data_IF_484592049864
#
_entry.id   IF_484592049864
#
_cell.length_a   1.000
_cell.length_b   1.000
_cell.length_c   1.000
_cell.angle_alpha   90.00
_cell.angle_beta   90.00
_cell.angle_gamma   90.00
#
_symmetry.space_group_name_H-M   'P 1'
#
loop_
_entity.id
_entity.type
_entity.pdbx_description
1 polymer ?
#
# COMPACT_ATOMS: atom_id res chain seq x y z
N UNK A 1 -21.02 5.40 9.50
CA UNK A 1 -20.78 4.69 7.47
C UNK A 1 -19.39 5.44 7.20
N UNK A 2 -18.69 4.76 6.43
CA UNK A 2 -17.64 4.77 5.85
C UNK A 2 -17.57 6.16 5.28
N UNK A 3 -18.37 7.24 4.67
CA UNK A 3 -17.77 8.66 4.09
C UNK A 3 -18.17 9.74 5.68
N UNK A 4 -19.02 9.04 6.52
CA UNK A 4 -18.58 9.93 7.66
C UNK A 4 -17.48 10.58 7.73
N UNK A 5 -16.24 9.43 8.12
CA UNK A 5 -14.75 9.63 8.08
C UNK A 5 -14.12 10.76 7.28
N UNK A 6 -14.82 11.21 6.46
CA UNK A 6 -14.32 12.01 4.74
C UNK A 6 -15.14 12.90 4.75
N UNK A 7 -16.14 13.26 5.66
CA UNK A 7 -16.90 14.57 5.02
C UNK A 7 -16.60 16.39 4.95
N UNK A 8 -15.25 15.88 5.92
CA UNK A 8 -14.25 17.23 6.03
C UNK A 8 -13.66 17.35 4.56
N UNK A 9 -13.70 16.41 3.27
CA UNK A 9 -13.34 16.36 2.27
C UNK A 9 -14.03 16.99 1.31
N UNK A 10 -13.72 18.08 0.25
CA UNK A 10 -14.79 18.28 -0.13
C UNK A 10 -13.99 17.78 -2.09
N UNK A 11 -15.18 17.19 -2.81
CA UNK A 11 -14.72 16.64 -4.24
C UNK A 11 -16.39 17.00 -4.62
N UNK A 12 -16.12 16.34 -5.97
CA UNK A 12 -17.10 16.42 -6.79
C UNK A 12 -17.01 14.61 -7.45
N UNK A 13 -18.23 13.90 -7.52
CA UNK A 13 -18.52 12.71 -8.21
C UNK A 13 -18.87 12.69 -9.20
N UNK A 14 -18.79 12.04 -10.82
CA UNK A 14 -18.84 12.06 -11.32
C UNK A 14 -19.17 10.54 -12.06
N UNK A 15 -20.66 10.20 -12.16
CA UNK A 15 -20.55 8.39 -12.27
C UNK A 15 -20.14 8.13 -13.97
N UNK A 16 -19.48 6.71 -13.53
CA UNK A 16 -19.55 6.45 -15.01
C UNK A 16 -21.16 6.11 -16.59
N UNK A 17 -20.77 6.45 -17.68
CA UNK A 17 -21.66 6.61 -18.63
C UNK A 17 -22.02 5.12 -18.97
N UNK A 18 -21.33 4.06 -18.60
CA UNK A 18 -21.97 2.57 -18.60
C UNK A 18 -23.51 2.68 -18.38
N UNK A 19 -23.53 2.43 -19.19
CA UNK A 19 -25.40 1.94 -19.20
C UNK A 19 -25.48 0.14 -18.36
N UNK A 20 -25.16 -0.40 -18.99
CA UNK A 20 -25.30 -1.52 -18.44
C UNK A 20 -24.16 -2.75 -18.41
N UNK A 21 -23.62 -3.80 -17.63
CA UNK A 21 -22.34 -4.35 -17.22
C UNK A 21 -23.23 -5.87 -17.82
N UNK A 22 -21.88 -6.81 -17.94
CA UNK A 22 -22.66 -7.92 -18.78
C UNK A 22 -23.21 -8.44 -17.08
N UNK A 23 -24.25 -8.51 -16.78
CA UNK A 23 -25.03 -9.44 -15.65
C UNK A 23 -24.29 -10.88 -15.02
N UNK A 24 -24.47 -11.43 -16.01
CA UNK A 24 -23.41 -12.70 -16.04
C UNK A 24 -22.14 -12.80 -15.58
N UNK A 25 -21.94 -11.94 -15.47
CA UNK A 25 -20.31 -11.44 -14.66
C UNK A 25 -20.24 -10.83 -13.71
N UNK A 26 -19.15 -11.02 -12.87
CA UNK A 26 -18.79 -10.09 -11.89
C UNK A 26 -18.31 -8.46 -12.92
N UNK A 27 -18.48 -7.54 -12.05
CA UNK A 27 -18.16 -6.36 -12.22
C UNK A 27 -16.18 -6.41 -11.36
N UNK A 28 -15.48 -6.21 -11.69
CA UNK A 28 -14.30 -5.66 -11.27
C UNK A 28 -13.93 -4.16 -11.12
N UNK A 29 -13.85 -3.71 -9.90
CA UNK A 29 -13.49 -1.92 -10.35
C UNK A 29 -11.92 -1.92 -9.51
N UNK A 30 -11.27 -1.40 -10.22
CA UNK A 30 -9.97 -1.10 -10.28
C UNK A 30 -9.74 1.19 -9.89
N UNK A 31 -9.80 0.58 -8.54
CA UNK A 31 -9.13 2.25 -8.16
C UNK A 31 -7.84 3.13 -8.31
N UNK A 32 -7.84 4.25 -8.90
CA UNK A 32 -6.50 4.57 -9.64
C UNK A 32 -6.60 6.51 -9.38
N UNK A 33 -5.61 6.25 -8.27
CA UNK A 33 -5.49 8.13 -7.87
C UNK A 33 -4.44 8.55 -8.76
N UNK A 34 -4.46 9.87 -8.94
CA UNK A 34 -3.49 10.71 -9.47
C UNK A 34 -3.68 12.25 -8.98
N UNK A 35 -2.13 12.66 -8.80
CA UNK A 35 -1.74 14.02 -8.89
C UNK A 35 -0.96 14.59 -9.62
N UNK A 36 0.24 14.16 -9.95
CA UNK A 36 1.36 14.04 -10.50
C UNK A 36 1.81 13.56 -11.40
N UNK A 37 2.55 13.73 -12.42
CA UNK A 37 3.43 12.77 -13.21
C UNK A 37 2.62 12.61 -14.33
N UNK A 38 2.19 13.35 -15.26
CA UNK A 38 1.51 12.77 -16.25
C UNK A 38 1.76 11.52 -17.13
N UNK A 39 3.21 11.12 -17.54
CA UNK A 39 3.58 10.56 -18.07
C UNK A 39 3.19 8.35 -17.68
N UNK A 40 3.23 8.95 -16.08
CA UNK A 40 3.50 7.76 -15.62
C UNK A 40 1.81 7.30 -15.42
N UNK A 41 1.21 8.07 -15.13
CA UNK A 41 -0.46 7.86 -14.71
C UNK A 41 -0.80 7.88 -16.23
N UNK A 42 -0.84 8.09 -17.33
CA UNK A 42 -1.03 7.83 -18.50
C UNK A 42 -0.99 6.30 -19.13
N UNK A 43 0.69 5.93 -18.89
CA UNK A 43 1.04 4.49 -19.02
C UNK A 43 0.06 3.59 -17.56
N UNK A 44 0.01 3.57 -16.69
CA UNK A 44 -1.12 3.17 -15.78
C UNK A 44 -2.64 2.81 -15.90
N UNK A 45 -3.32 4.05 -16.26
CA UNK A 45 -4.71 3.75 -17.08
C UNK A 45 -4.92 3.31 -18.04
N UNK A 46 -4.07 3.14 -18.94
CA UNK A 46 -3.78 2.67 -20.38
C UNK A 46 -4.08 1.11 -20.03
N UNK A 47 -2.92 0.44 -18.94
CA UNK A 47 -2.92 -0.65 -18.51
C UNK A 47 -4.37 -1.25 -18.21
N UNK A 48 -5.20 -0.43 -17.50
CA UNK A 48 -6.07 -0.66 -16.85
C UNK A 48 -7.40 -0.57 -17.69
N UNK A 49 -7.27 0.07 -19.06
CA UNK A 49 -8.19 0.32 -19.77
C UNK A 49 -7.86 -0.63 -21.24
N UNK A 50 -7.10 -1.66 -21.40
CA UNK A 50 -6.79 -2.89 -22.08
C UNK A 50 -6.60 -4.07 -21.72
N UNK A 51 -7.34 -4.16 -20.53
CA UNK A 51 -7.69 -5.30 -20.30
C UNK A 51 -8.75 -6.23 -21.05
N UNK A 52 -7.89 -7.44 -20.87
CA UNK A 52 -8.36 -8.83 -21.57
C UNK A 52 -10.19 -9.08 -20.83
N UNK A 53 -10.54 -8.65 -19.87
CA UNK A 53 -11.56 -8.92 -19.21
C UNK A 53 -12.68 -7.80 -19.29
N UNK A 54 -13.75 -7.57 -19.92
CA UNK A 54 -14.40 -6.55 -20.53
C UNK A 54 -15.17 -5.80 -19.14
N UNK A 55 -15.81 -6.69 -18.26
CA UNK A 55 -16.53 -6.48 -16.96
C UNK A 55 -15.69 -5.49 -15.93
N UNK A 56 -14.66 -4.47 -16.19
CA UNK A 56 -14.35 -3.84 -15.60
C UNK A 56 -14.84 -2.06 -15.60
N UNK A 57 -14.53 -1.75 -14.23
CA UNK A 57 -14.96 -0.12 -14.01
C UNK A 57 -13.77 0.44 -14.31
N UNK A 58 -13.19 1.35 -14.16
CA UNK A 58 -12.03 2.09 -13.83
C UNK A 58 -12.76 3.34 -13.08
N UNK A 59 -12.68 3.27 -11.46
CA UNK A 59 -12.62 4.29 -10.84
C UNK A 59 -11.33 5.60 -10.40
N UNK A 60 -11.57 6.43 -11.45
CA UNK A 60 -10.55 7.74 -11.35
C UNK A 60 -10.65 8.44 -10.31
N UNK A 61 -9.42 8.93 -9.63
CA UNK A 61 -9.57 9.78 -8.46
C UNK A 61 -8.42 10.82 -8.85
N UNK A 62 -9.00 12.17 -9.32
CA UNK A 62 -8.33 13.40 -9.08
C UNK A 62 -8.16 13.76 -8.03
N UNK A 63 -6.61 13.67 -7.42
CA UNK A 63 -6.36 14.51 -6.04
C UNK A 63 -6.30 15.45 -5.84
N UNK A 64 -6.76 16.39 -6.49
CA UNK A 64 -6.13 17.62 -6.49
C UNK A 64 -5.29 18.10 -7.69
N UNK A 65 -5.07 17.47 -9.02
CA UNK A 65 -3.90 16.91 -9.52
C UNK A 65 -3.36 18.38 -10.19
N UNK A 66 -2.35 18.09 -10.35
CA UNK A 66 -1.89 19.35 -11.34
C UNK A 66 -2.65 19.54 -13.09
N UNK A 67 -2.85 20.51 -13.73
CA UNK A 67 -3.97 20.85 -14.39
C UNK A 67 -3.71 19.84 -15.41
N UNK A 68 -2.56 19.55 -16.05
CA UNK A 68 -1.93 18.71 -17.36
C UNK A 68 -2.73 17.29 -16.75
N UNK A 69 -2.43 16.71 -15.74
CA UNK A 69 -3.16 15.38 -15.04
C UNK A 69 -4.80 15.55 -14.88
N UNK A 70 -4.39 16.40 -14.13
CA UNK A 70 -6.62 16.54 -14.05
C UNK A 70 -7.24 17.18 -15.07
N UNK A 71 -6.84 17.67 -16.41
CA UNK A 71 -7.36 17.55 -17.46
C UNK A 71 -7.19 16.41 -18.59
N UNK A 72 -6.07 15.32 -18.16
CA UNK A 72 -6.08 14.15 -18.75
C UNK A 72 -7.32 13.08 -18.08
N UNK A 73 -7.02 13.38 -16.86
CA UNK A 73 -8.09 12.49 -16.21
C UNK A 73 -9.76 12.66 -16.32
N UNK A 74 -10.13 14.46 -16.86
CA UNK A 74 -11.30 14.52 -17.44
C UNK A 74 -11.59 13.68 -18.87
N UNK A 75 -10.58 13.94 -19.74
CA UNK A 75 -10.23 13.45 -20.94
C UNK A 75 -11.06 11.95 -21.17
N UNK A 76 -10.13 11.20 -20.19
CA UNK A 76 -10.51 9.72 -20.43
C UNK A 76 -12.07 9.36 -20.04
N UNK A 77 -12.36 10.48 -18.88
CA UNK A 77 -13.83 10.18 -18.63
C UNK A 77 -14.69 10.60 -19.15
N UNK A 78 -14.40 11.71 -20.09
CA UNK A 78 -15.10 11.76 -21.62
C UNK A 78 -15.58 10.81 -22.37
N UNK A 79 -14.22 10.35 -23.07
CA UNK A 79 -14.11 9.29 -23.87
C UNK A 79 -14.36 7.94 -23.44
N UNK A 80 -14.20 7.72 -22.06
CA UNK A 80 -14.71 6.44 -22.07
C UNK A 80 -16.10 5.52 -21.25
N UNK A 81 -17.01 4.86 -21.43
CA UNK A 81 -18.11 4.69 -21.05
C UNK A 81 -17.92 3.85 -19.58
N UNK A 82 -17.36 3.55 -19.22
CA UNK A 82 -16.76 2.52 -17.76
C UNK A 82 -15.51 2.67 -17.05
N UNK A 83 -15.74 4.37 -17.06
CA UNK A 83 -14.86 5.22 -16.39
C UNK A 83 -15.45 6.20 -15.40
N UNK A 84 -15.59 6.03 -14.00
CA UNK A 84 -16.37 7.05 -13.45
C UNK A 84 -15.28 8.12 -12.11
N UNK A 85 -15.19 8.93 -11.95
CA UNK A 85 -14.23 10.10 -11.83
C UNK A 85 -14.87 10.31 -10.35
N UNK A 86 -14.12 10.88 -9.14
CA UNK A 86 -14.00 11.83 -8.17
C UNK A 86 -12.70 12.63 -8.73
N UNK A 87 -13.50 13.85 -8.05
CA UNK A 87 -12.23 14.95 -7.99
C UNK A 87 -12.48 16.12 -7.26
N UNK A 88 -11.56 16.04 -6.48
CA UNK A 88 -11.04 16.74 -5.59
C UNK A 88 -10.61 18.27 -5.27
N UNK A 89 -11.36 19.08 -4.55
CA UNK A 89 -10.88 20.88 -4.72
C UNK A 89 -9.45 21.02 -4.48
N UNK A 90 -8.58 19.73 -3.88
CA UNK A 90 -7.47 20.44 -3.58
C UNK A 90 -6.66 18.86 -3.01
N UNK A 91 -5.16 18.46 -3.56
CA UNK A 91 -4.49 17.95 -2.68
C UNK A 91 -4.47 17.36 -1.31
N UNK A 92 -5.21 16.09 -1.04
CA UNK A 92 -5.73 15.36 0.39
C UNK A 92 -4.33 14.88 0.72
N UNK A 93 -2.80 14.84 0.15
CA UNK A 93 -1.71 14.75 0.33
C UNK A 93 -1.08 15.47 1.37
N UNK A 94 -0.67 14.83 2.81
CA UNK A 94 -0.04 15.91 3.95
C UNK A 94 1.13 15.01 4.24
N UNK A 95 2.19 16.24 4.12
CA UNK A 95 3.86 15.50 4.60
C UNK A 95 3.78 14.94 6.19
N UNK A 96 2.69 15.56 6.90
CA UNK A 96 2.48 15.86 8.21
C UNK A 96 2.03 13.78 8.24
N UNK A 97 1.22 13.59 7.37
CA UNK A 97 0.85 12.09 7.43
C UNK A 97 0.40 11.71 5.92
N UNK A 98 1.64 11.03 5.50
CA UNK A 98 1.74 10.65 3.76
C UNK A 98 0.87 9.46 3.45
N UNK A 99 0.50 8.76 4.61
CA UNK A 99 -0.63 7.43 4.39
C UNK A 99 -1.74 7.99 4.52
N UNK A 100 -2.05 9.45 4.66
CA UNK A 100 -3.71 10.01 4.38
C UNK A 100 -4.80 9.77 3.19
N UNK A 101 -3.69 9.97 2.18
CA UNK A 101 -4.18 10.09 0.74
C UNK A 101 -4.85 9.11 0.24
N UNK A 102 -3.83 7.84 0.54
CA UNK A 102 -4.47 6.34 0.21
C UNK A 102 -5.91 6.31 0.57
N UNK A 103 -5.80 6.31 2.00
CA UNK A 103 -7.14 5.73 2.71
C UNK A 103 -8.54 6.63 2.31
N UNK A 104 -8.39 7.99 2.30
CA UNK A 104 -9.24 8.93 1.81
C UNK A 104 -9.66 8.13 0.37
N UNK A 105 -8.68 8.99 -0.60
CA UNK A 105 -8.90 8.72 -1.98
C UNK A 105 -9.48 7.04 -2.46
N UNK A 106 -8.78 5.80 -1.93
CA UNK A 106 -9.29 5.06 -1.85
C UNK A 106 -10.66 4.30 -0.98
N UNK A 107 -11.10 4.87 -0.06
CA UNK A 107 -12.40 4.84 0.23
C UNK A 107 -13.49 5.59 0.19
N UNK A 108 -13.77 7.01 -0.40
CA UNK A 108 -14.19 7.83 -1.30
C UNK A 108 -14.76 7.01 -2.78
N UNK A 109 -13.11 6.21 -3.56
CA UNK A 109 -13.60 5.74 -4.76
C UNK A 109 -14.15 4.06 -4.56
N UNK A 110 -13.99 3.98 -3.37
CA UNK A 110 -14.52 2.20 -2.36
C UNK A 110 -16.32 2.23 -2.65
N UNK A 111 -16.88 3.59 -2.21
CA UNK A 111 -17.97 4.13 -1.49
C UNK A 111 -18.84 4.22 -3.22
N UNK A 112 -18.43 4.63 -3.89
CA UNK A 112 -18.53 5.01 -5.38
C UNK A 112 -18.43 3.83 -6.23
N UNK A 113 -18.20 3.52 -6.13
CA UNK A 113 -17.85 2.02 -6.86
C UNK A 113 -18.74 0.81 -7.09
N UNK A 114 -19.10 0.72 -8.49
CA UNK A 114 -20.10 -0.56 -9.07
C UNK A 114 -19.81 -2.07 -8.61
N UNK A 115 -18.52 -2.55 -8.90
CA UNK A 115 -17.94 -3.40 -8.36
C UNK A 115 -18.40 -4.37 -7.58
N UNK A 116 -18.21 -5.72 -7.46
CA UNK A 116 -18.50 -6.71 -6.78
C UNK A 116 -16.93 -7.32 -6.23
N UNK A 117 -16.07 -6.99 -7.02
CA UNK A 117 -14.73 -6.88 -6.47
C UNK A 117 -14.44 -5.38 -6.56
N UNK A 118 -13.19 -5.43 -6.11
CA UNK A 118 -11.91 -4.04 -5.70
C UNK A 118 -10.97 -4.24 -5.85
N UNK A 119 -10.30 -3.39 -6.78
CA UNK A 119 -9.06 -3.58 -6.35
C UNK A 119 -8.16 -2.30 -6.17
N UNK A 120 -6.99 -1.98 -6.69
CA UNK A 120 -6.28 -0.36 -6.31
C UNK A 120 -5.19 -0.58 -7.42
N UNK A 121 -4.65 0.65 -8.12
CA UNK A 121 -3.51 0.84 -8.69
C UNK A 121 -2.65 1.84 -8.49
N UNK A 122 -1.53 2.00 -7.77
CA UNK A 122 -0.27 3.46 -7.68
C UNK A 122 -0.23 3.96 -9.06
N UNK A 123 -0.20 5.73 -9.47
CA UNK A 123 -0.09 6.16 -10.20
C UNK A 123 0.93 6.04 -11.28
N UNK A 124 1.90 5.10 -10.61
CA UNK A 124 3.34 4.67 -11.18
C UNK A 124 3.48 3.03 -11.48
N UNK A 125 2.63 2.57 -11.60
CA UNK A 125 2.58 0.72 -11.47
C UNK A 125 1.55 0.62 -12.86
N UNK A 126 1.86 -0.87 -13.02
CA UNK A 126 1.15 -1.08 -14.65
C UNK A 126 0.50 -2.82 -14.15
N UNK A 127 -0.84 -2.75 -14.86
CA UNK A 127 -0.61 -4.38 -14.65
C UNK A 127 -1.20 -5.28 -16.47
N UNK A 128 -0.50 -6.52 -16.29
CA UNK A 128 -0.64 -7.07 -17.04
C UNK A 128 -1.86 -7.12 -17.69
N UNK A 129 -2.11 -7.70 -19.56
CA UNK A 129 -3.34 -7.72 -19.35
C UNK A 129 -4.16 -8.54 -19.44
N UNK A 130 -4.02 -10.04 -19.21
CA UNK A 130 -4.98 -10.11 -18.55
C UNK A 130 -5.13 -10.43 -16.50
N UNK A 131 -4.69 -8.95 -15.89
CA UNK A 131 -5.23 -9.34 -14.25
C UNK A 131 -6.55 -9.33 -14.02
N UNK A 132 -7.32 -8.15 -14.79
CA UNK A 132 -8.85 -8.90 -14.28
C UNK A 132 -8.96 -10.22 -14.60
N UNK A 133 -8.89 -10.35 -15.77
CA UNK A 133 -9.62 -11.78 -16.15
C UNK A 133 -9.14 -12.95 -15.00
N UNK A 134 -7.66 -13.21 -14.72
CA UNK A 134 -7.13 -13.85 -13.95
C UNK A 134 -7.85 -13.72 -12.81
N UNK A 135 -8.11 -12.62 -12.03
CA UNK A 135 -8.05 -12.12 -10.52
C UNK A 135 -9.99 -12.65 -10.22
N UNK A 136 -10.48 -12.21 -11.22
CA UNK A 136 -11.88 -12.65 -11.22
C UNK A 136 -11.85 -14.04 -10.98
N UNK A 137 -11.13 -14.95 -11.88
CA UNK A 137 -11.47 -16.44 -12.07
C UNK A 137 -11.58 -16.72 -10.60
N UNK A 138 -10.29 -16.30 -9.96
CA UNK A 138 -10.39 -17.22 -8.54
C UNK A 138 -11.26 -16.74 -7.99
N UNK A 139 -12.48 -15.72 -8.02
CA UNK A 139 -13.31 -16.25 -6.82
C UNK A 139 -14.59 -16.56 -7.75
N UNK A 140 -14.84 -16.99 -8.85
CA UNK A 140 -15.62 -17.66 -9.47
C UNK A 140 -15.13 -19.12 -9.19
N UNK A 141 -14.10 -19.69 -9.24
CA UNK A 141 -13.63 -20.78 -9.05
C UNK A 141 -13.47 -21.74 -7.65
N UNK A 142 -13.89 -20.58 -6.76
CA UNK A 142 -13.60 -20.74 -5.53
C UNK A 142 -14.08 -19.78 -4.64
N UNK A 143 -15.92 -20.11 -4.32
CA UNK A 143 -16.76 -19.45 -3.15
C UNK A 143 -16.52 -18.58 -2.17
N UNK A 144 -15.65 -19.41 -1.79
CA UNK A 144 -14.81 -18.91 -0.39
C UNK A 144 -13.49 -18.11 -0.62
N UNK A 145 -13.03 -18.28 -1.41
CA UNK A 145 -12.20 -16.84 -2.19
C UNK A 145 -12.48 -15.44 -1.43
N UNK A 146 -12.35 -15.15 -0.61
CA UNK A 146 -12.49 -13.36 -0.30
C UNK A 146 -11.19 -12.38 -0.86
N UNK A 147 -9.86 -12.90 -1.09
CA UNK A 147 -8.71 -12.10 -1.53
C UNK A 147 -8.48 -12.99 -2.95
N UNK A 148 -7.69 -12.17 -3.49
CA UNK A 148 -6.72 -12.52 -4.73
C UNK A 148 -5.50 -12.02 -5.12
N UNK A 149 -4.49 -12.84 -5.18
CA UNK A 149 -3.33 -12.13 -5.29
C UNK A 149 -2.63 -12.45 -6.67
N UNK A 150 -1.83 -11.54 -7.78
CA UNK A 150 -1.16 -11.76 -8.95
C UNK A 150 0.41 -11.38 -8.02
N UNK A 151 0.85 -11.93 -9.52
CA UNK A 151 2.37 -11.84 -9.29
C UNK A 151 3.07 -9.96 -9.27
N UNK A 152 4.26 -10.48 -8.25
CA UNK A 152 4.54 -8.76 -8.36
C UNK A 152 6.31 -8.96 -9.28
N UNK A 153 6.32 -7.92 -10.30
CA UNK A 153 7.56 -8.13 -11.20
C UNK A 153 8.14 -6.24 -10.92
N UNK A 154 9.18 -6.32 -11.09
CA UNK A 154 9.66 -4.88 -10.41
C UNK A 154 9.99 -4.50 -11.44
N UNK A 155 9.80 -2.91 -11.94
CA UNK A 155 10.60 -2.31 -13.35
C UNK A 155 11.16 -0.91 -13.02
N UNK A 156 12.41 -0.56 -14.09
CA UNK A 156 12.76 0.51 -13.87
C UNK A 156 11.56 2.04 -14.21
N UNK A 157 11.78 2.72 -14.30
CA UNK A 157 11.38 4.03 -14.62
C UNK A 157 10.55 3.99 -16.14
N UNK A 158 11.19 3.78 -16.77
CA UNK A 158 11.17 3.17 -18.24
C UNK A 158 10.35 2.02 -18.45
N UNK A 159 10.45 1.20 -17.52
CA UNK A 159 9.05 -0.17 -17.73
C UNK A 159 9.97 -1.31 -18.08
N UNK A 160 11.26 -1.41 -17.71
CA UNK A 160 11.93 -2.15 -18.00
C UNK A 160 12.44 -3.19 -16.94
N UNK A 161 11.68 -4.64 -16.88
CA UNK A 161 12.27 -5.45 -15.69
C UNK A 161 13.39 -5.28 -14.80
N UNK A 162 13.62 -5.42 -13.87
CA UNK A 162 14.22 -5.13 -12.97
C UNK A 162 14.23 -6.78 -12.29
N UNK A 163 15.06 -7.35 -12.63
CA UNK A 163 15.86 -8.52 -11.98
C UNK A 163 15.01 -9.25 -11.90
N UNK A 164 14.37 -10.90 -10.93
CA UNK A 164 13.25 -11.77 -10.82
C UNK A 164 12.27 -11.39 -10.74
N UNK A 165 11.15 -12.65 -11.28
CA UNK A 165 9.86 -11.91 -10.74
C UNK A 165 10.32 -12.11 -9.07
N UNK A 166 9.77 -10.98 -8.39
CA UNK A 166 9.67 -10.95 -6.80
C UNK A 166 8.84 -12.36 -5.88
N UNK A 167 8.03 -12.83 -6.65
CA UNK A 167 7.01 -13.65 -5.72
C UNK A 167 7.64 -15.07 -6.11
N UNK A 168 8.62 -15.69 -6.06
CA UNK A 168 8.96 -16.93 -6.45
C UNK A 168 8.75 -18.17 -5.62
N UNK A 169 8.20 -17.78 -4.69
CA UNK A 169 7.60 -18.84 -3.27
C UNK A 169 5.95 -19.04 -3.27
N UNK A 170 5.19 -18.50 -4.20
CA UNK A 170 3.96 -18.68 -3.76
C UNK A 170 3.44 -20.31 -5.19
N UNK A 171 2.97 -21.16 -4.48
CA UNK A 171 2.79 -22.25 -5.51
C UNK A 171 1.65 -23.00 -5.52
N UNK A 172 0.39 -22.21 -4.42
CA UNK A 172 -0.92 -22.89 -4.20
C UNK A 172 -1.95 -21.80 -4.97
N UNK A 173 -2.55 -22.85 -5.59
CA UNK A 173 -3.69 -21.48 -6.49
C UNK A 173 -4.70 -20.86 -5.43
N UNK A 174 -5.20 -21.79 -4.44
CA UNK A 174 -5.73 -21.58 -3.05
C UNK A 174 -5.31 -21.27 -1.67
N UNK A 175 -4.70 -21.00 -0.72
CA UNK A 175 -4.62 -21.07 0.65
C UNK A 175 -5.35 -19.85 1.38
N UNK A 176 -5.59 -20.92 2.79
CA UNK A 176 -6.49 -20.77 3.66
C UNK A 176 -5.78 -19.28 4.28
N UNK A 177 -6.49 -18.12 4.57
CA UNK A 177 -6.14 -16.90 4.32
C UNK A 177 -5.91 -16.69 6.14
N UNK A 178 -6.31 -17.31 7.19
CA UNK A 178 -5.64 -17.19 8.19
C UNK A 178 -3.93 -18.09 8.53
N UNK A 179 -4.10 -19.15 7.63
CA UNK A 179 -2.87 -19.47 8.29
C UNK A 179 -1.95 -18.61 7.13
N UNK A 180 -2.23 -17.76 5.77
CA UNK A 180 -1.24 -17.21 5.55
C UNK A 180 -1.17 -15.73 6.85
N UNK A 181 -2.04 -14.85 6.80
CA UNK A 181 -1.97 -14.02 7.98
C UNK A 181 -0.87 -14.32 8.76
N UNK A 182 -1.11 -15.80 9.57
CA UNK A 182 -0.44 -16.55 10.57
C UNK A 182 1.42 -16.23 10.16
N UNK A 183 1.70 -16.39 8.94
CA UNK A 183 2.64 -16.69 8.43
C UNK A 183 3.47 -15.33 8.03
N UNK A 184 2.80 -14.23 8.34
CA UNK A 184 2.87 -13.35 8.14
C UNK A 184 3.41 -12.98 9.33
N UNK A 185 2.62 -12.82 10.44
CA UNK A 185 2.56 -12.77 12.06
C UNK A 185 4.02 -13.70 12.21
N UNK A 186 4.70 -14.52 11.72
CA UNK A 186 5.92 -14.66 12.26
C UNK A 186 7.18 -14.89 11.71
N UNK A 187 6.73 -14.03 10.64
CA UNK A 187 7.91 -13.11 10.03
C UNK A 187 8.62 -13.77 8.97
N UNK A 188 7.54 -14.47 8.34
CA UNK A 188 7.50 -15.56 6.84
C UNK A 188 7.33 -14.77 5.78
N UNK A 189 7.29 -13.13 6.08
CA UNK A 189 6.59 -12.19 4.94
C UNK A 189 7.20 -12.81 3.32
N UNK A 190 8.31 -12.29 3.12
CA UNK A 190 9.67 -12.89 2.27
C UNK A 190 8.95 -14.20 1.55
N UNK A 191 8.40 -15.07 1.68
CA UNK A 191 8.02 -16.86 1.50
C UNK A 191 5.94 -16.11 0.88
N UNK A 192 5.48 -15.28 1.52
CA UNK A 192 3.86 -15.06 1.24
C UNK A 192 3.71 -13.68 0.22
N UNK A 193 4.62 -12.54 0.54
CA UNK A 193 4.23 -10.88 0.24
C UNK A 193 5.58 -10.48 -0.89
N UNK A 194 5.81 -10.79 -1.79
CA UNK A 194 7.30 -10.55 -2.61
C UNK A 194 7.78 -8.82 -2.24
N UNK A 195 6.52 -8.19 -3.00
CA UNK A 195 6.69 -6.72 -2.80
C UNK A 195 5.76 -5.48 -1.94
N UNK A 196 5.82 -4.45 -1.92
CA UNK A 196 5.97 -3.46 -1.63
C UNK A 196 4.86 -2.64 -2.41
N UNK A 197 3.36 -2.91 -1.89
CA UNK A 197 2.51 -2.53 -3.08
C UNK A 197 2.05 -3.49 -3.27
N UNK A 198 1.33 -5.18 -3.60
CA UNK A 198 0.76 -6.15 -3.57
C UNK A 198 -0.74 -5.64 -3.76
N UNK A 199 -0.48 -5.59 -5.37
CA UNK A 199 -2.39 -4.88 -5.61
C UNK A 199 -3.35 -5.71 -5.34
N UNK A 200 -4.49 -6.45 -3.59
CA UNK A 200 -4.83 -7.24 -4.03
C UNK A 200 -6.42 -7.23 -4.32
N UNK A 201 -6.92 -7.94 -4.97
CA UNK A 201 -8.31 -7.93 -5.14
C UNK A 201 -9.07 -8.37 -4.10
N UNK A 202 -10.48 -7.59 -3.59
CA UNK A 202 -11.02 -7.95 -2.49
C UNK A 202 -12.56 -7.55 -2.36
N UNK A 203 -13.41 -8.52 -2.44
CA UNK A 203 -14.94 -8.48 -2.31
C UNK A 203 -14.84 -7.07 -1.99
N UNK A 204 -16.09 -6.37 -2.39
CA UNK A 204 -16.50 -5.47 -1.81
C UNK A 204 -17.23 -5.24 -0.58
N UNK A 205 -18.17 -6.15 -0.78
CA UNK A 205 -19.23 -6.59 0.64
C UNK A 205 -18.17 -6.66 1.98
N UNK A 206 -16.95 -7.87 1.95
CA UNK A 206 -16.13 -7.15 2.80
C UNK A 206 -14.85 -5.95 3.48
N UNK A 207 -14.61 -5.21 2.20
CA UNK A 207 -14.16 -4.00 2.06
C UNK A 207 -15.21 -3.23 3.03
N UNK A 208 -16.50 -2.78 2.44
CA UNK A 208 -17.25 -2.05 3.38
C UNK A 208 -17.74 -2.49 4.63
N UNK A 209 -17.81 -4.09 5.13
CA UNK A 209 -18.46 -4.23 6.04
C UNK A 209 -17.23 -3.95 7.22
N UNK A 210 -15.65 -4.30 6.84
CA UNK A 210 -15.02 -3.93 7.55
C UNK A 210 -13.85 -2.49 7.63
N UNK A 211 -14.59 -1.66 6.88
CA UNK A 211 -14.31 -0.27 7.34
C UNK A 211 -13.65 -0.06 6.48
N UNK A 212 -13.37 -0.52 5.27
CA UNK A 212 -12.30 -0.05 3.76
C UNK A 212 -10.70 -0.35 3.92
N UNK A 213 -10.34 0.50 2.86
CA UNK A 213 -8.54 0.80 2.83
C UNK A 213 -8.28 1.24 4.11
N UNK A 214 -7.13 0.70 4.94
CA UNK A 214 -6.78 1.44 5.83
C UNK A 214 -5.11 2.13 5.08
N UNK A 215 -4.75 3.31 6.13
CA UNK A 215 -3.14 4.03 5.76
C UNK A 215 -2.20 3.20 5.55
N UNK A 216 -2.50 2.29 6.36
CA UNK A 216 -0.95 1.00 6.26
C UNK A 216 -1.44 -0.38 5.39
N UNK A 217 -2.27 0.13 4.04
CA UNK A 217 -2.84 -0.61 3.41
C UNK A 217 -1.56 -1.91 2.97
N UNK A 218 -0.34 -1.68 2.65
CA UNK A 218 0.24 -3.20 2.83
C UNK A 218 -0.02 -4.60 3.57
N UNK A 219 0.14 -3.94 4.78
CA UNK A 219 -0.34 -4.82 6.15
C UNK A 219 -1.17 -5.43 6.11
N UNK A 220 -2.45 -4.14 6.49
CA UNK A 220 -4.08 -4.45 6.28
C UNK A 220 -4.56 -5.26 5.57
N UNK A 221 -4.14 -5.27 4.69
CA UNK A 221 -5.36 -6.23 3.35
C UNK A 221 -5.10 -7.51 3.79
N UNK A 222 -3.57 -7.91 3.85
CA UNK A 222 -3.64 -9.78 4.47
C UNK A 222 -4.71 -9.69 6.16
N UNK A 223 -3.92 -9.00 6.96
CA UNK A 223 -4.68 -9.09 8.46
C UNK A 223 -5.73 -9.12 8.59
N UNK A 224 -6.30 -8.02 7.92
CA UNK A 224 -7.80 -7.66 7.90
C UNK A 224 -8.77 -8.17 7.12
N UNK A 225 -8.07 -8.70 5.88
CA UNK A 225 -9.49 -9.26 4.91
C UNK A 225 -9.59 -10.63 4.79
N UNK A 226 -8.19 -10.91 4.63
CA UNK A 226 -7.84 -12.58 3.82
C UNK A 226 -8.39 -13.56 5.05
N UNK A 227 -7.96 -13.38 6.29
CA UNK A 227 -8.82 -14.11 7.82
C UNK A 227 -10.15 -14.75 7.46
N UNK A 228 -10.81 -13.86 6.32
CA UNK A 228 -12.39 -13.93 6.10
C UNK A 228 -12.57 -15.24 5.69
N UNK A 229 -11.90 -16.35 4.86
CA UNK A 229 -11.99 -17.15 3.70
C UNK A 229 -10.69 -17.53 3.41
N UNK A 230 -10.35 -17.72 2.09
CA UNK A 230 -9.40 -18.19 1.27
C UNK A 230 -8.87 -17.07 0.24
N UNK A 231 -7.73 -17.45 0.01
CA UNK A 231 -6.92 -16.33 -0.37
C UNK A 231 -6.43 -17.10 -2.02
N UNK A 232 -6.82 -16.37 -3.18
CA UNK A 232 -6.45 -17.03 -4.39
C UNK A 232 -4.92 -16.47 -4.60
N UNK A 233 -4.49 -16.73 -5.76
CA UNK A 233 -3.37 -16.85 -6.39
C UNK A 233 -3.02 -16.81 -7.68
N UNK A 234 -2.83 -15.85 -8.83
CA UNK A 234 -2.38 -16.86 -10.02
C UNK A 234 -1.34 -15.55 -10.51
N UNK A 235 0.46 -16.70 -11.12
CA UNK A 235 1.25 -16.76 -11.43
C UNK A 235 1.66 -15.57 -12.63
N UNK A 236 0.29 -15.60 -13.48
CA UNK A 236 -0.04 -15.38 -14.94
C UNK A 236 -0.66 -13.76 -14.87
N UNK A 237 -1.22 -13.69 -13.89
CA UNK A 237 -1.35 -12.09 -13.20
C UNK A 237 -0.81 -11.24 -12.86
N UNK A 238 -0.55 -10.39 -13.95
CA UNK A 238 1.09 -9.18 -13.00
C UNK A 238 0.76 -7.80 -12.54
N UNK A 239 1.30 -7.29 -11.39
CA UNK A 239 1.55 -5.97 -11.24
C UNK A 239 2.87 -5.78 -11.25
N UNK A 240 3.21 -4.84 -12.37
CA UNK A 240 4.58 -3.99 -12.91
C UNK A 240 4.65 -3.18 -10.83
N UNK A 241 5.57 -3.06 -10.48
CA UNK A 241 5.85 -2.44 -9.77
C UNK A 241 7.11 -1.69 -10.12
N UNK A 242 6.93 -0.41 -10.26
CA UNK A 242 7.80 0.75 -10.33
C UNK A 242 9.03 1.41 -9.24
N UNK A 243 9.24 1.09 -9.45
CA UNK A 243 11.06 1.77 -8.88
C UNK A 243 12.09 2.91 -8.92
N UNK A 244 11.40 3.73 -8.39
CA UNK A 244 12.05 5.01 -9.15
C UNK A 244 12.26 6.62 -7.65
N UNK A 245 13.37 7.06 -8.16
CA UNK A 245 13.49 8.16 -6.81
C UNK A 245 12.37 8.97 -6.33
N UNK A 246 11.69 8.94 -7.08
CA UNK A 246 10.30 10.26 -6.33
C UNK A 246 9.08 9.40 -5.47
N UNK A 247 9.53 8.02 -5.38
CA UNK A 247 8.35 7.18 -4.82
C UNK A 247 8.81 7.99 -3.22
N UNK A 248 7.32 7.72 -2.61
CA UNK A 248 7.40 8.54 -0.91
C UNK A 248 7.64 7.50 -0.17
N UNK A 249 8.09 6.24 -0.39
CA UNK A 249 9.18 5.80 0.55
C UNK A 249 10.37 5.94 0.43
N UNK A 250 10.54 6.28 -0.66
CA UNK A 250 11.86 6.80 -0.71
C UNK A 250 12.33 8.57 -0.25
N UNK A 251 11.20 8.88 -0.03
CA UNK A 251 11.04 10.37 0.30
C UNK A 251 11.01 10.73 1.81
N UNK A 252 9.87 9.53 2.06
CA UNK A 252 9.48 9.22 3.52
C UNK A 252 11.05 8.86 4.56
N UNK A 253 12.05 8.36 3.82
CA UNK A 253 13.62 7.83 4.52
C UNK A 253 13.60 9.32 5.05
N UNK A 254 13.65 10.27 4.42
CA UNK A 254 14.27 11.64 4.86
C UNK A 254 13.21 12.28 5.77
N UNK A 255 12.58 11.67 6.19
CA UNK A 255 11.12 12.21 7.00
C UNK A 255 10.92 11.48 7.93
N UNK A 256 11.85 10.21 8.39
CA UNK A 256 11.42 9.16 9.13
C UNK A 256 10.51 9.36 10.16
N UNK A 257 10.48 10.44 10.99
CA UNK A 257 9.64 10.49 12.16
C UNK A 257 8.33 10.25 11.67
N UNK A 258 7.87 11.27 10.30
CA UNK A 258 6.34 11.54 10.32
C UNK A 258 5.72 10.21 9.80
N UNK A 259 6.62 9.24 9.32
CA UNK A 259 6.19 7.76 8.51
C UNK A 259 6.13 6.71 10.19
N UNK A 260 6.72 6.90 10.82
CA UNK A 260 6.41 6.17 12.35
C UNK A 260 5.17 6.42 12.62
N UNK A 261 4.62 7.86 12.95
CA UNK A 261 3.55 8.32 13.55
C UNK A 261 2.10 8.12 12.78
N UNK A 262 2.79 8.24 11.32
CA UNK A 262 1.51 8.03 10.52
C UNK A 262 1.46 6.18 10.36
N UNK A 263 2.22 5.75 10.98
CA UNK A 263 2.17 4.04 11.09
C UNK A 263 1.58 3.73 12.22
N UNK A 264 1.60 4.24 13.28
CA UNK A 264 0.90 4.49 14.78
C UNK A 264 -0.08 4.55 14.54
N UNK A 265 -0.84 5.80 13.75
CA UNK A 265 -2.11 6.08 13.42
C UNK A 265 -2.88 5.11 12.67
N UNK A 266 -2.04 4.84 11.75
CA UNK A 266 -2.59 3.53 10.83
C UNK A 266 -3.18 2.81 11.85
N UNK A 267 -2.13 1.81 12.48
CA UNK A 267 -2.35 1.00 13.19
C UNK A 267 -3.95 1.00 14.15
N UNK A 268 -4.09 2.25 14.88
CA UNK A 268 -4.76 2.89 15.50
C UNK A 268 -6.25 2.97 15.56
N UNK A 269 -6.06 2.83 13.59
CA UNK A 269 -7.06 3.53 12.85
C UNK A 269 -8.15 2.12 11.98
N UNK A 270 -7.13 1.16 11.99
CA UNK A 270 -7.31 -0.26 11.61
C UNK A 270 -8.10 -0.92 11.64
N UNK A 271 -8.73 -1.06 12.74
CA UNK A 271 -10.08 -2.04 13.22
C UNK A 271 -9.03 -3.33 13.41
N UNK A 272 -7.86 -3.46 13.03
CA UNK A 272 -7.18 -5.11 12.83
C UNK A 272 -7.80 -5.75 14.06
N UNK A 273 -7.13 -4.83 15.49
CA UNK A 273 -7.10 -5.64 16.38
C UNK A 273 -8.04 -5.88 17.40
N UNK A 274 -9.25 -5.26 17.19
CA UNK A 274 -10.70 -5.35 17.12
C UNK A 274 -11.53 -6.93 16.27
N UNK A 275 -11.00 -6.38 15.15
CA UNK A 275 -11.33 -8.18 14.02
C UNK A 275 -10.63 -9.64 14.69
N UNK A 276 -9.27 -9.10 15.08
CA UNK A 276 -8.62 -10.51 15.58
C UNK A 276 -9.18 -11.00 17.36
N UNK A 277 -9.33 -10.03 18.06
CA UNK A 277 -10.13 -10.22 19.58
C UNK A 277 -11.53 -10.69 19.48
N UNK A 278 -12.32 -10.52 18.41
CA UNK A 278 -13.41 -11.03 17.86
C UNK A 278 -13.49 -12.22 17.65
N UNK A 279 -12.14 -12.61 17.08
CA UNK A 279 -12.51 -14.33 16.57
C UNK A 279 -11.36 -15.23 16.92
N UNK A 280 -10.63 -14.94 17.69
CA UNK A 280 -9.16 -15.26 17.60
C UNK A 280 -9.47 -15.33 19.57
N UNK A 281 -7.92 -16.09 19.89
CA UNK A 281 -8.11 -16.55 21.55
C UNK A 281 -6.91 -14.87 21.37
N UNK A 282 -6.78 -15.63 23.51
CA UNK A 282 -5.27 -14.29 23.66
C UNK A 282 -4.15 -14.46 23.46
N UNK A 283 -3.44 -15.96 23.19
CA UNK A 283 -2.29 -16.09 22.16
C UNK A 283 -2.32 -15.93 21.00
N UNK A 284 -2.95 -15.79 20.27
CA UNK A 284 -3.12 -15.24 18.45
C UNK A 284 -3.13 -13.83 18.78
N UNK A 285 -4.25 -13.32 19.59
CA UNK A 285 -4.23 -11.93 19.44
C UNK A 285 -2.62 -10.86 19.83
N UNK A 286 -1.94 -11.63 21.30
CA UNK A 286 -0.39 -11.62 21.18
C UNK A 286 0.47 -11.60 20.33
N UNK A 287 0.01 -12.32 19.76
CA UNK A 287 1.11 -12.46 18.53
C UNK A 287 0.75 -11.15 17.13
N UNK A 288 -0.47 -10.68 16.95
CA UNK A 288 -1.09 -9.32 16.33
C UNK A 288 -0.71 -8.15 17.06
N UNK A 289 -0.22 -8.15 18.35
CA UNK A 289 0.44 -6.78 19.10
C UNK A 289 1.61 -6.94 18.75
N UNK A 290 2.28 -8.01 19.23
CA UNK A 290 3.86 -8.33 19.10
C UNK A 290 4.60 -7.57 17.70
N UNK A 291 3.78 -8.37 16.59
CA UNK A 291 3.94 -8.25 15.14
C UNK A 291 3.97 -6.52 14.84
N UNK A 292 2.50 -5.50 15.52
CA UNK A 292 2.31 -4.24 15.36
C UNK A 292 3.47 -3.48 16.52
N UNK A 293 3.47 -4.07 17.38
CA UNK A 293 5.00 -2.99 18.12
C UNK A 293 6.09 -3.00 17.37
N UNK A 294 6.37 -4.46 17.01
CA UNK A 294 7.62 -4.76 15.56
C UNK A 294 7.91 -4.03 14.90
N UNK A 295 6.20 -3.52 14.01
CA UNK A 295 6.60 -3.15 12.80
C UNK A 295 6.93 -1.88 13.45
N UNK A 296 6.37 -0.92 14.49
CA UNK A 296 6.22 0.22 14.73
C UNK A 296 8.06 0.56 15.13
N UNK A 297 8.57 -0.20 16.14
CA UNK A 297 9.78 -0.04 16.48
C UNK A 297 10.69 -0.33 15.63
N UNK A 298 11.04 -0.79 14.84
CA UNK A 298 11.43 -1.50 13.83
C UNK A 298 11.81 -0.02 12.75
N UNK A 299 10.62 0.64 12.68
CA UNK A 299 10.82 1.88 12.00
C UNK A 299 11.49 3.00 13.01
N UNK A 300 10.78 3.19 14.17
CA UNK A 300 11.36 4.06 15.30
C UNK A 300 12.58 4.29 15.28
N UNK A 301 13.55 2.78 15.14
CA UNK A 301 15.04 2.33 15.65
C UNK A 301 15.90 2.54 14.13
N UNK A 302 15.04 2.76 13.02
CA UNK A 302 16.01 2.83 11.80
C UNK A 302 16.31 4.80 11.63
N UNK A 303 15.03 5.38 12.03
CA UNK A 303 15.12 7.14 12.52
C UNK A 303 16.51 7.16 12.98
N UNK A 304 16.00 6.52 14.40
CA UNK A 304 17.23 7.07 15.81
C UNK A 304 18.64 6.46 15.10
N UNK A 305 18.50 5.12 14.69
CA UNK A 305 20.09 4.96 13.96
C UNK A 305 20.42 5.90 12.75
N UNK A 306 19.47 6.13 12.37
CA UNK A 306 20.28 6.86 10.56
C UNK A 306 20.35 8.81 11.37
N UNK A 307 19.42 8.97 12.23
CA UNK A 307 19.83 10.34 12.72
C UNK A 307 21.31 10.28 13.36
N UNK A 308 21.45 8.86 13.97
CA UNK A 308 23.10 9.07 14.99
C UNK A 308 24.24 9.05 13.94
N UNK A 309 23.66 8.00 12.94
CA UNK A 309 24.85 7.98 12.08
C UNK A 309 25.45 9.24 11.50
N UNK A 310 24.39 10.11 11.07
CA UNK A 310 24.63 10.99 10.52
C UNK A 310 25.06 12.01 11.24
N UNK A 311 25.34 12.09 12.28
CA UNK A 311 26.31 13.05 13.52
C UNK A 311 25.56 14.10 13.83
N UNK A 312 23.97 14.42 13.52
CA UNK A 312 23.62 15.11 13.99
C UNK A 312 22.66 15.20 15.01
N UNK A 313 23.77 15.73 15.94
CA UNK A 313 23.40 16.06 17.42
C UNK A 313 21.67 16.10 18.01
N UNK A 314 21.75 17.20 17.42
CA UNK A 314 20.00 18.19 17.49
C UNK A 314 18.72 17.35 16.80
N UNK A 315 19.23 16.49 15.99
CA UNK A 315 18.16 15.78 14.82
C UNK A 315 18.02 14.11 16.25
N UNK A 316 19.15 14.01 16.82
CA UNK A 316 19.34 12.73 17.45
C UNK A 316 18.54 13.32 18.84
N UNK A 317 18.49 14.24 19.82
CA UNK A 317 17.96 14.75 20.73
C UNK A 317 16.31 14.96 20.33
N UNK A 318 16.40 15.28 19.18
CA UNK A 318 14.68 15.56 18.72
C UNK A 318 13.79 14.23 18.63
N UNK A 319 14.63 13.42 18.13
CA UNK A 319 14.09 12.16 17.27
C UNK A 319 13.72 11.11 19.47
N UNK A 320 14.85 11.47 20.28
CA UNK A 320 14.56 10.42 21.31
C UNK A 320 13.67 11.57 21.64
N UNK A 321 13.18 12.77 21.88
CA UNK A 321 12.24 13.96 22.96
C UNK A 321 11.01 12.73 22.26
N UNK A 322 11.12 12.97 20.75
CA UNK A 322 9.51 12.53 19.86
C UNK A 322 9.51 10.72 20.25
N UNK A 323 10.13 10.09 20.58
CA UNK A 323 9.90 8.65 20.84
C UNK A 323 9.16 8.28 21.97
N UNK A 324 9.91 9.38 23.23
CA UNK A 324 9.48 9.19 24.75
C UNK A 324 7.77 9.99 24.92
N UNK A 325 7.57 10.96 23.81
CA UNK A 325 6.62 11.52 23.67
C UNK A 325 5.39 10.47 23.00
N UNK A 326 5.67 10.31 21.71
CA UNK A 326 4.79 8.99 20.66
C UNK A 326 4.93 7.70 21.27
N UNK A 327 6.16 6.87 21.74
CA UNK A 327 6.12 5.86 22.01
C UNK A 327 6.95 5.32 23.22
N UNK A 328 6.86 5.87 24.50
CA UNK A 328 7.47 5.46 25.41
C UNK A 328 8.29 4.18 25.43
N UNK A 329 7.38 3.16 25.45
CA UNK A 329 7.82 1.67 25.33
C UNK A 329 9.31 1.79 24.99
N UNK A 330 9.80 1.88 23.70
CA UNK A 330 10.70 2.33 22.74
C UNK A 330 11.89 2.86 23.30
N UNK A 331 11.73 4.08 24.07
CA UNK A 331 12.62 4.76 24.53
C UNK A 331 13.95 4.63 24.78
N UNK A 332 14.03 3.86 26.04
CA UNK A 332 15.11 3.06 26.47
C UNK A 332 16.30 2.32 25.30
N UNK A 333 15.40 1.43 24.37
CA UNK A 333 15.71 0.90 23.47
C UNK A 333 16.76 1.75 22.32
N UNK A 334 16.04 2.86 22.56
CA UNK A 334 16.45 4.29 21.02
C UNK A 334 17.49 4.82 21.84
N UNK A 335 17.54 4.94 23.16
CA UNK A 335 19.03 5.63 24.09
C UNK A 335 20.18 4.49 23.30
N UNK A 336 19.69 3.34 24.29
CA UNK A 336 20.99 2.18 23.13
C UNK A 336 21.68 2.30 22.17
N UNK A 337 20.84 2.33 21.00
CA UNK A 337 21.01 2.29 19.73
C UNK A 337 21.91 3.72 19.46
N UNK A 338 21.65 4.90 20.17
CA UNK A 338 22.32 6.33 20.19
C UNK A 338 23.31 5.63 21.01
N UNK A 339 24.09 5.16 22.03
CA UNK A 339 24.78 4.90 22.59
C UNK A 339 25.98 4.17 21.85
N UNK A 340 25.55 2.96 21.55
CA UNK A 340 26.14 2.10 20.55
C UNK A 340 26.71 2.84 18.84
N UNK A 341 25.82 3.47 18.62
CA UNK A 341 26.24 4.61 17.57
C UNK A 341 27.28 5.48 18.04
N UNK A 342 27.08 6.11 18.71
CA UNK A 342 28.73 7.38 19.48
C UNK A 342 29.67 5.93 19.61
N UNK A 343 29.56 5.07 20.41
CA UNK A 343 30.63 4.40 20.74
C UNK A 343 31.53 3.49 19.59
N UNK A 344 30.74 3.41 18.03
CA UNK A 344 30.87 2.76 16.76
C UNK A 344 31.95 4.13 15.85
N UNK A 345 31.75 5.40 16.36
CA UNK A 345 32.00 6.43 16.07
C UNK A 345 33.30 6.72 15.10
N UNK A 346 34.05 5.38 15.78
CA UNK A 346 36.01 5.78 15.41
C UNK A 346 36.15 4.90 14.29
N UNK A 347 35.34 3.77 14.39
CA UNK A 347 35.19 2.40 13.53
C UNK A 347 34.81 2.76 12.12
N UNK A 348 33.36 3.68 12.04
CA UNK A 348 32.63 4.41 10.99
C UNK A 348 33.55 5.42 9.87
N UNK A 349 34.21 6.06 10.81
CA UNK A 349 35.45 7.20 10.65
C UNK A 349 36.50 6.72 9.78
N UNK A 350 36.87 5.95 10.22
CA UNK A 350 38.19 4.68 9.83
C UNK A 350 37.64 4.29 8.31
N UNK A 351 36.70 3.32 8.45
CA UNK A 351 35.72 2.83 7.06
C UNK A 351 34.91 3.73 6.55
N UNK A 352 34.86 4.97 6.12
CA UNK A 352 34.50 5.90 5.50
C UNK A 352 36.50 6.53 4.95
N UNK A 353 37.06 6.79 6.05
CA UNK A 353 38.59 7.30 5.48
C UNK A 353 39.08 6.10 4.60
N UNK A 354 38.86 4.82 4.86
CA UNK A 354 39.25 3.67 4.23
C UNK A 354 38.60 3.34 2.49
N UNK A 355 37.77 3.62 2.81
CA UNK A 355 36.53 3.98 1.08
C UNK A 355 37.16 4.95 0.27
N UNK A 356 37.35 6.26 0.83
CA UNK A 356 38.56 7.24 0.38
C UNK A 356 39.14 6.66 -0.32
N UNK A 357 40.46 6.49 0.71
CA UNK A 357 41.35 5.96 0.04
C UNK A 357 41.25 4.35 -1.07
N UNK A 358 40.69 4.04 -1.04
CA UNK A 358 40.40 2.76 -2.13
C UNK A 358 40.15 3.40 -3.29
N UNK A 359 39.44 4.45 -3.35
CA UNK A 359 38.88 5.15 -4.51
C UNK A 359 40.01 6.41 -5.22
N UNK A 360 40.94 6.11 -4.88
CA UNK A 360 42.06 7.39 -4.95
C UNK A 360 43.49 6.46 -5.59
N UNK A 361 43.41 4.62 -5.83
CA UNK A 361 44.53 4.08 -6.25
C UNK A 361 43.96 3.70 -7.80
#
# INVERSE_FOLDING_TARGET
MLLDKYKNYKYAFFPSKRESYDSTKPILTIIHDAYFNLSLVMQAIESILNQTYQNVELMLIDNGALEEVSSYLRKIYEEKKNVSLVKFDRNVFDWKDPCVSVSVCWNIGLFYCKGDYVSHLAYDDLLSKNYAEKMVSLFLENPNCVTAAPSVVSIDISGNIKGNNLDTNRRKRFSDGFVLALNLLNGNEKKLFSAPGEVLVIRKDLLLKEGGFDRIIDISQLLKYAIFGESGYDPDAQVFWRSHAGQTNKLSKAKGEIFYRSLIKGWEESRILEIWESRYDREILSRVKKFKDHQISSTVYAVVSENTANYKLWPVILSLKNVLCDCPQFFLQSCWIVFLGIFNLPFLILRKIFRKLRMSF
#
